data_IF_470419657907
#
_entry.id   IF_470419657907
#
_cell.length_a   1.000
_cell.length_b   1.000
_cell.length_c   1.000
_cell.angle_alpha   90.00
_cell.angle_beta   90.00
_cell.angle_gamma   90.00
#
_symmetry.space_group_name_H-M   'P 1'
#
loop_
_entity.id
_entity.type
_entity.pdbx_description
1 polymer ?
#
# COMPACT_ATOMS: atom_id res chain seq x y z
N UNK A 1 6.49 14.57 -3.41
CA UNK A 1 4.87 14.91 -2.39
C UNK A 1 4.17 13.89 -1.99
N UNK A 2 3.99 13.56 -3.22
CA UNK A 2 2.82 12.11 -3.14
C UNK A 2 3.17 10.69 -2.14
N UNK A 3 4.72 10.99 -1.56
CA UNK A 3 4.90 9.89 -0.43
C UNK A 3 4.83 10.30 0.93
N UNK A 4 4.83 11.79 1.10
CA UNK A 4 3.89 12.25 2.45
C UNK A 4 2.69 12.15 2.49
N UNK A 5 1.45 12.01 1.63
CA UNK A 5 0.21 11.69 1.90
C UNK A 5 -0.20 10.30 1.70
N UNK A 6 0.85 9.27 1.27
CA UNK A 6 0.81 7.66 1.87
C UNK A 6 1.41 8.02 3.59
N UNK A 7 2.32 8.75 3.90
CA UNK A 7 2.48 8.54 5.41
C UNK A 7 1.45 9.27 6.25
N UNK A 8 0.83 10.46 6.00
CA UNK A 8 -0.09 10.94 6.60
C UNK A 8 -1.53 9.58 6.57
N UNK A 9 -1.90 9.11 5.81
CA UNK A 9 -2.83 8.30 5.75
C UNK A 9 -2.56 7.09 5.86
N UNK A 10 -1.26 6.48 6.05
CA UNK A 10 -1.00 5.55 6.82
C UNK A 10 -0.97 5.14 8.46
N UNK A 11 -0.47 6.54 9.15
CA UNK A 11 -0.80 7.19 10.42
C UNK A 11 -2.12 6.93 10.64
N UNK A 12 -3.11 7.68 9.44
CA UNK A 12 -4.54 7.82 10.11
C UNK A 12 -5.16 6.08 10.52
N UNK A 13 -4.67 5.41 10.02
CA UNK A 13 -5.23 3.94 9.53
C UNK A 13 -4.71 2.97 10.81
N UNK A 14 -3.30 3.36 11.36
CA UNK A 14 -2.69 3.05 12.30
C UNK A 14 -3.40 3.08 13.71
N UNK A 15 -3.85 4.23 13.92
CA UNK A 15 -4.62 5.29 14.94
C UNK A 15 -6.29 4.36 14.69
N UNK A 16 -6.67 4.05 13.58
CA UNK A 16 -7.70 4.06 13.84
C UNK A 16 -8.00 2.08 14.14
N UNK A 17 -7.01 1.18 13.68
CA UNK A 17 -6.72 0.09 14.18
C UNK A 17 -6.40 -0.23 15.73
N UNK A 18 -4.65 0.65 15.81
CA UNK A 18 -4.95 0.52 17.39
C UNK A 18 -6.47 0.83 18.35
N UNK A 19 -7.51 1.76 17.94
CA UNK A 19 -8.08 2.02 18.82
C UNK A 19 -9.13 1.02 18.30
N UNK A 20 -9.58 0.34 17.33
CA UNK A 20 -10.39 -0.82 17.18
C UNK A 20 -9.99 -2.08 18.14
N UNK A 21 -8.15 -2.00 18.03
CA UNK A 21 -7.89 -3.61 18.86
C UNK A 21 -8.56 -3.16 19.93
N UNK A 22 -7.85 -1.88 20.66
CA UNK A 22 -8.66 -1.86 22.53
C UNK A 22 -9.87 -1.85 22.56
N UNK A 23 -10.84 -1.03 21.52
CA UNK A 23 -11.85 -2.27 21.86
C UNK A 23 -12.49 -3.01 21.91
N UNK A 24 -11.94 -3.47 21.22
CA UNK A 24 -12.12 -5.28 20.74
C UNK A 24 -11.19 -6.13 22.04
N UNK A 25 -10.55 -5.88 22.59
CA UNK A 25 -10.01 -5.99 24.40
C UNK A 25 -11.19 -5.55 25.25
N UNK A 26 -11.13 -4.63 25.20
CA UNK A 26 -11.90 -3.73 26.60
C UNK A 26 -13.64 -4.93 26.28
N UNK A 27 -14.32 -4.86 25.71
CA UNK A 27 -15.32 -5.82 24.90
C UNK A 27 -15.39 -6.89 24.85
N UNK A 28 -14.25 -8.08 25.40
CA UNK A 28 -14.04 -9.24 24.64
C UNK A 28 -15.19 -10.04 23.47
N UNK A 29 -14.90 -8.73 22.46
CA UNK A 29 -15.89 -9.57 20.95
C UNK A 29 -14.71 -9.14 20.13
N UNK A 30 -14.30 -10.25 19.77
CA UNK A 30 -13.13 -10.47 18.75
C UNK A 30 -13.86 -10.66 16.99
N UNK A 31 -14.75 -10.41 16.86
CA UNK A 31 -15.76 -10.53 15.67
C UNK A 31 -15.34 -9.56 14.36
N UNK A 32 -14.58 -8.30 15.17
CA UNK A 32 -14.25 -7.66 14.05
C UNK A 32 -12.76 -7.52 13.28
N UNK A 33 -12.08 -8.85 14.26
CA UNK A 33 -10.26 -9.34 13.99
C UNK A 33 -10.32 -8.66 12.61
N UNK A 34 -10.85 -9.50 11.46
CA UNK A 34 -10.20 -9.47 10.63
C UNK A 34 -10.04 -7.64 9.93
N UNK A 35 -10.99 -6.71 10.04
CA UNK A 35 -11.19 -5.37 10.23
C UNK A 35 -9.67 -4.77 10.73
N UNK A 36 -9.47 -5.38 11.65
CA UNK A 36 -8.33 -4.56 12.83
C UNK A 36 -7.05 -4.83 11.82
N UNK A 37 -7.10 -6.38 11.41
CA UNK A 37 -6.17 -6.76 10.49
C UNK A 37 -5.55 -6.19 9.38
N UNK A 38 -6.68 -5.80 8.82
CA UNK A 38 -6.91 -4.94 7.13
C UNK A 38 -6.73 -3.84 7.42
N UNK A 39 -6.75 -3.01 8.55
CA UNK A 39 -6.95 -1.88 8.87
C UNK A 39 -5.08 -1.31 8.98
N UNK A 40 -5.10 -2.23 10.09
CA UNK A 40 -3.71 -2.05 10.53
C UNK A 40 -2.37 -2.56 9.43
N UNK A 41 -2.39 -4.01 8.40
CA UNK A 41 -2.00 -4.24 7.66
C UNK A 41 -1.96 -3.54 6.27
N UNK A 42 -3.05 -3.18 5.69
CA UNK A 42 -3.35 -2.83 4.82
C UNK A 42 -3.48 -0.74 4.15
N UNK A 43 -3.77 -1.14 5.75
CA UNK A 43 -4.22 0.43 5.75
C UNK A 43 -3.19 0.93 5.78
N UNK A 44 -2.19 0.79 7.19
CA UNK A 44 -1.15 1.33 7.86
C UNK A 44 0.17 0.79 6.71
N UNK A 45 0.68 -0.71 7.28
CA UNK A 45 1.59 -0.99 7.21
C UNK A 45 2.46 -0.61 5.24
N UNK A 46 1.08 -1.18 4.41
CA UNK A 46 1.41 -1.09 2.90
C UNK A 46 1.71 0.12 2.65
N UNK A 47 0.75 1.21 3.23
CA UNK A 47 0.29 2.50 2.81
C UNK A 47 1.76 3.26 2.87
N UNK A 48 2.66 2.48 4.56
CA UNK A 48 3.75 3.45 5.07
C UNK A 48 4.79 3.36 4.42
N UNK A 49 5.15 1.96 4.09
CA UNK A 49 6.54 1.58 3.54
C UNK A 49 5.84 2.00 2.04
N UNK A 50 5.24 2.38 1.42
CA UNK A 50 5.05 3.06 -0.45
C UNK A 50 5.43 4.00 0.15
N UNK A 51 5.05 4.85 1.02
CA UNK A 51 5.24 6.20 1.64
C UNK A 51 7.12 6.40 1.69
N UNK A 52 7.35 5.50 2.60
CA UNK A 52 9.01 5.10 2.71
C UNK A 52 9.92 5.34 1.23
N UNK A 53 9.10 4.18 0.68
CA UNK A 53 9.43 3.88 -0.80
C UNK A 53 10.14 5.14 -1.86
N UNK A 54 8.69 5.87 -2.13
CA UNK A 54 8.40 6.97 -2.91
C UNK A 54 9.55 7.78 -2.41
N UNK A 55 10.06 8.03 -0.89
CA UNK A 55 11.00 9.59 -0.41
C UNK A 55 12.19 8.49 -0.66
N UNK A 56 12.30 7.54 -0.16
CA UNK A 56 13.51 7.01 -0.52
C UNK A 56 14.10 7.25 -2.06
N UNK A 57 13.42 6.34 -3.17
CA UNK A 57 13.55 6.91 -4.70
C UNK A 57 12.37 7.70 -5.36
N UNK A 58 13.19 8.94 -5.25
CA UNK A 58 12.39 10.46 -5.80
C UNK A 58 11.94 9.92 -7.07
N UNK A 59 12.94 9.43 -7.82
CA UNK A 59 12.91 9.06 -9.63
C UNK A 59 11.34 7.97 -9.78
N UNK A 60 11.24 7.08 -8.60
CA UNK A 60 10.26 6.53 -9.04
C UNK A 60 8.90 7.04 -8.29
N UNK A 61 8.48 8.14 -7.88
CA UNK A 61 7.58 9.25 -7.55
C UNK A 61 7.35 10.02 -8.37
N UNK A 62 6.70 9.12 -9.96
CA UNK A 62 5.76 9.74 -11.05
C UNK A 62 4.49 9.35 -11.01
N UNK A 63 3.87 9.27 -12.38
CA UNK A 63 2.38 9.17 -12.68
C UNK A 63 2.10 7.68 -11.90
N UNK A 64 2.89 6.74 -12.09
CA UNK A 64 2.47 5.78 -11.41
C UNK A 64 2.35 5.55 -9.84
N UNK A 65 2.96 6.24 -8.99
CA UNK A 65 2.72 6.38 -7.66
C UNK A 65 1.90 7.19 -7.39
N UNK A 66 1.08 8.13 -8.32
CA UNK A 66 -0.03 8.94 -7.91
C UNK A 66 -1.56 7.84 -8.38
N UNK A 67 -1.13 7.15 -9.30
CA UNK A 67 -2.08 5.88 -10.03
C UNK A 67 -2.32 5.21 -8.59
N UNK A 68 -1.20 4.60 -8.01
CA UNK A 68 -0.96 3.57 -7.04
C UNK A 68 -1.82 4.67 -5.59
N UNK A 69 -1.50 5.41 -5.14
CA UNK A 69 -1.85 6.33 -4.19
C UNK A 69 -3.50 5.86 -4.61
N UNK A 70 -3.92 6.59 -5.58
CA UNK A 70 -5.52 6.40 -6.00
C UNK A 70 -6.27 5.52 -6.11
N UNK A 71 -5.62 4.02 -6.12
CA UNK A 71 -6.10 3.16 -5.87
C UNK A 71 -6.16 2.51 -4.79
N UNK A 72 -4.76 2.03 -4.00
CA UNK A 72 -4.53 2.04 -3.10
C UNK A 72 -5.42 2.28 -1.61
N UNK A 73 -5.69 3.78 -1.29
CA UNK A 73 -6.04 4.35 -0.32
C UNK A 73 -7.95 4.40 -0.52
N UNK A 74 -8.67 4.21 -1.57
CA UNK A 74 -9.84 3.88 -1.51
C UNK A 74 -9.88 2.11 -1.50
N UNK A 75 -9.05 1.51 -1.79
CA UNK A 75 -8.69 -0.04 -1.70
C UNK A 75 -8.90 -0.34 -0.56
N UNK A 76 -7.94 0.16 0.50
CA UNK A 76 -7.92 0.19 1.55
C UNK A 76 -9.64 0.19 2.59
N UNK A 77 -9.52 1.34 2.21
CA UNK A 77 -11.38 1.57 2.84
C UNK A 77 -12.18 0.85 2.48
N UNK A 78 -12.46 0.67 1.05
CA UNK A 78 -13.43 -0.24 0.77
C UNK A 78 -13.56 -1.81 1.37
N UNK A 79 -12.10 -2.35 0.86
CA UNK A 79 -11.89 -3.57 2.01
C UNK A 79 -12.45 -3.65 3.16
N UNK A 80 -11.87 -2.57 3.99
CA UNK A 80 -11.70 -2.94 5.40
C UNK A 80 -13.56 -2.83 5.97
N UNK A 81 -14.48 -1.38 5.33
CA UNK A 81 -15.30 -1.45 5.43
C UNK A 81 -16.63 -2.45 5.06
N UNK A 82 -16.60 -3.04 3.40
CA UNK A 82 -16.56 -4.33 3.45
C UNK A 82 -16.71 -5.21 4.02
N UNK A 83 -15.30 -5.73 4.68
CA UNK A 83 -15.25 -7.04 5.96
C UNK A 83 -16.05 -6.24 6.94
N UNK A 84 -16.29 -5.34 7.50
CA UNK A 84 -17.35 -4.88 8.76
C UNK A 84 -18.91 -5.03 8.07
N UNK A 85 -19.21 -4.63 6.93
CA UNK A 85 -20.13 -5.21 6.67
C UNK A 85 -20.36 -6.71 6.81
N UNK A 86 -19.52 -7.79 5.87
CA UNK A 86 -19.41 -8.77 5.58
C UNK A 86 -19.86 -9.44 7.72
N UNK A 87 -18.67 -9.27 8.09
CA UNK A 87 -19.06 -10.07 9.47
C UNK A 87 -20.22 -9.31 10.26
N UNK A 88 -20.73 -8.49 10.02
CA UNK A 88 -21.59 -7.81 10.91
C UNK A 88 -23.16 -8.15 10.10
N UNK A 89 -23.26 -9.15 9.34
CA UNK A 89 -24.54 -9.56 8.45
C UNK A 89 -24.91 -9.04 7.78
N UNK A 90 -24.54 -7.77 7.21
CA UNK A 90 -24.96 -6.90 6.21
C UNK A 90 -24.99 -7.13 4.65
N UNK A 91 -25.68 -6.86 3.98
CA UNK A 91 -26.15 -7.34 2.81
C UNK A 91 -25.12 -6.95 1.75
N UNK A 92 -24.63 -5.77 1.64
CA UNK A 92 -23.64 -4.77 0.69
C UNK A 92 -21.99 -5.55 1.16
N UNK A 93 -22.09 -6.03 2.56
CA UNK A 93 -20.59 -6.70 2.85
C UNK A 93 -19.79 -7.29 2.00
N UNK A 94 -20.48 -8.23 1.22
CA UNK A 94 -19.53 -9.34 0.75
C UNK A 94 -19.05 -8.05 -0.53
N UNK A 95 -20.04 -7.63 -1.38
CA UNK A 95 -19.86 -7.34 -2.76
C UNK A 95 -18.78 -5.81 -2.84
N UNK A 96 -18.72 -5.29 -1.54
CA UNK A 96 -17.98 -4.03 -1.47
C UNK A 96 -16.57 -4.50 -0.68
N UNK A 97 -16.76 -5.98 0.02
CA UNK A 97 -14.75 -6.44 0.21
C UNK A 97 -14.58 -7.37 -1.01
N UNK A 98 -15.24 -7.54 -2.40
CA UNK A 98 -14.57 -8.06 -3.02
C UNK A 98 -14.03 -7.03 -4.08
N UNK A 99 -15.03 -5.69 -3.89
CA UNK A 99 -14.50 -4.60 -5.05
C UNK A 99 -13.26 -3.97 -4.58
N UNK A 100 -13.16 -4.11 -3.11
CA UNK A 100 -12.12 -3.32 -1.79
C UNK A 100 -10.42 -4.43 -2.22
N UNK A 101 -10.64 -5.34 -2.13
CA UNK A 101 -9.78 -6.46 -2.53
C UNK A 101 -9.40 -6.67 -3.86
N UNK A 102 -10.08 -6.53 -5.03
CA UNK A 102 -9.73 -6.25 -6.20
C UNK A 102 -8.58 -4.59 -6.52
N UNK A 103 -9.37 -3.51 -6.06
CA UNK A 103 -8.89 -2.07 -5.92
C UNK A 103 -7.17 -2.53 -5.41
N UNK A 104 -7.11 -2.93 -3.88
CA UNK A 104 -5.97 -3.40 -3.38
C UNK A 104 -5.17 -4.02 -3.88
N UNK A 105 -5.97 -5.68 -4.79
CA UNK A 105 -4.75 -5.88 -5.67
C UNK A 105 -4.03 -5.23 -6.78
N UNK A 106 -5.15 -4.51 -7.40
CA UNK A 106 -4.46 -3.33 -8.42
C UNK A 106 -3.27 -2.78 -8.47
N UNK A 107 -3.81 -2.42 -6.74
CA UNK A 107 -2.55 -1.00 -5.91
C UNK A 107 -1.16 -1.73 -6.32
N UNK A 108 -1.24 -3.11 -5.13
CA UNK A 108 -0.38 -3.82 -4.93
C UNK A 108 0.68 -4.08 -6.02
N UNK A 109 -0.29 -4.51 -7.75
CA UNK A 109 0.52 -4.72 -8.81
C UNK A 109 1.24 -3.60 -9.59
N UNK A 110 0.35 -2.40 -9.35
CA UNK A 110 1.48 -0.81 -10.04
C UNK A 110 2.69 -1.06 -8.72
N UNK A 111 2.18 -1.00 -7.20
CA UNK A 111 3.56 -0.82 -6.66
C UNK A 111 5.11 -2.03 -6.85
N UNK A 112 4.31 -3.05 -6.91
CA UNK A 112 5.40 -3.84 -7.31
C UNK A 112 6.03 -3.66 -8.77
N UNK A 113 5.08 -3.01 -9.92
CA UNK A 113 5.92 -2.80 -11.12
C UNK A 113 6.85 -1.41 -10.63
N UNK A 114 6.57 -0.05 -9.97
CA UNK A 114 6.86 0.83 -9.39
C UNK A 114 8.45 0.43 -8.71
N UNK A 115 8.28 -0.62 -7.93
CA UNK A 115 9.41 -0.89 -7.36
C UNK A 115 10.68 -2.06 -7.96
N UNK A 116 10.02 -2.76 -8.93
CA UNK A 116 11.17 -3.85 -9.89
C UNK A 116 11.95 -2.14 -10.65
N UNK A 117 10.86 -1.56 -10.93
CA UNK A 117 11.04 -0.51 -12.39
C UNK A 117 12.60 0.41 -11.65
N UNK A 118 12.47 0.76 -10.66
CA UNK A 118 13.47 1.16 -9.79
C UNK A 118 14.72 0.91 -9.36
N UNK A 119 14.67 -0.31 -8.78
CA UNK A 119 15.31 -1.17 -8.20
C UNK A 119 16.33 -1.90 -9.74
N UNK A 120 15.72 -2.02 -10.36
CA UNK A 120 16.37 -2.60 -12.15
C UNK A 120 17.29 -1.84 -12.47
N UNK A 121 17.06 -0.78 -12.59
CA UNK A 121 17.99 0.18 -13.34
C UNK A 121 19.75 0.73 -13.47
N UNK A 122 20.15 -0.49 -12.19
CA UNK A 122 21.27 0.06 -11.68
C UNK A 122 22.59 -0.62 -12.17
N UNK A 123 21.79 -1.92 -13.37
CA UNK A 123 22.76 -3.05 -13.86
C UNK A 123 23.66 -2.70 -15.47
N UNK A 124 22.94 -1.49 -15.95
CA UNK A 124 23.58 -1.06 -17.33
C UNK A 124 24.85 -0.24 -17.42
N UNK A 125 24.46 0.82 -16.45
CA UNK A 125 25.44 1.95 -16.29
C UNK A 125 26.74 1.66 -15.82
N UNK A 126 27.05 0.61 -14.78
CA UNK A 126 28.35 0.11 -14.31
C UNK A 126 28.78 -0.55 -15.90
N UNK A 127 28.12 -1.41 -16.19
CA UNK A 127 28.67 -1.80 -17.57
C UNK A 127 29.56 -1.27 -19.10
N UNK A 128 28.79 -0.08 -19.05
CA UNK A 128 28.85 1.25 -19.91
C UNK A 128 30.66 1.83 -18.96
N UNK A 129 30.17 2.27 -17.86
CA UNK A 129 31.56 2.78 -17.03
C UNK A 129 32.59 2.15 -17.49
N UNK A 130 32.71 0.43 -17.57
CA UNK A 130 34.38 -0.01 -17.71
C UNK A 130 34.95 0.20 -18.66
N UNK A 131 33.86 0.24 -20.18
CA UNK A 131 34.52 -0.15 -21.51
C UNK A 131 34.58 1.77 -22.02
N UNK A 132 35.57 2.44 -21.82
CA UNK A 132 35.98 3.92 -22.23
C UNK A 132 37.50 3.43 -22.42
N UNK A 133 38.10 2.72 -22.25
CA UNK A 133 39.58 2.28 -22.59
C UNK A 133 40.22 1.71 -23.49
N UNK A 134 40.05 0.54 -23.98
CA UNK A 134 40.57 -0.44 -25.25
C UNK A 134 40.42 0.02 -26.43
N UNK A 135 39.92 1.30 -27.44
CA UNK A 135 40.02 0.84 -28.34
C UNK A 135 40.95 2.56 -29.20
N UNK A 136 41.97 2.12 -29.21
CA UNK A 136 42.80 3.26 -29.77
C UNK A 136 44.64 3.03 -29.63
N UNK A 137 45.29 2.01 -29.50
CA UNK A 137 46.73 2.39 -29.72
C UNK A 137 47.30 0.30 -30.77
#
# INVERSE_FOLDING_TARGET
>A
MIGNWFLRCAVLFALAGMGLGIRMGIVHDFTLSPVHAHVNLVGFTTLFLAGLFYRAMPHAAGWLAGLHFTLALPGALALSIGIAGSVTGQDWGVAVAIAGSLLTVAAMLIFAIAVFRATGSSRAESLDAVEPGYAGR
#
